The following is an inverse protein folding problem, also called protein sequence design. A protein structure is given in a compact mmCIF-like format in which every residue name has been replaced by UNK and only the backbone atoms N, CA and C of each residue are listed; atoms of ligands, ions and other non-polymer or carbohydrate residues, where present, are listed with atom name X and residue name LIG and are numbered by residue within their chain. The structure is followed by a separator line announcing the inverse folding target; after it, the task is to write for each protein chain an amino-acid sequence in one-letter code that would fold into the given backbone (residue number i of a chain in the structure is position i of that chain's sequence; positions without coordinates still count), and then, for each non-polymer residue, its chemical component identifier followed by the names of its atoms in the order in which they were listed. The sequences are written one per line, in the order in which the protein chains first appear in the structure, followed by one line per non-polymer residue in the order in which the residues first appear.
data_IF_880698176031
#
_entry.id   IF_880698176031
#
_cell.length_a   1.000
_cell.length_b   1.000
_cell.length_c   1.000
_cell.angle_alpha   90.00
_cell.angle_beta   90.00
_cell.angle_gamma   90.00
#
_symmetry.space_group_name_H-M   'P 1'
#
loop_
_entity.id
_entity.type
_entity.pdbx_description
1 polymer ?
#
# COMPACT_ATOMS: atom_id res chain seq x y z
N UNK A 1 1.32 -12.98 18.85
CA UNK A 1 1.15 -11.68 19.43
C UNK A 1 -0.19 -11.17 19.03
N UNK A 2 -0.74 -10.89 19.92
CA UNK A 2 -2.40 -10.62 19.19
C UNK A 2 -2.61 -9.00 18.43
N UNK A 3 -2.50 -8.68 17.28
CA UNK A 3 -2.72 -7.75 16.59
C UNK A 3 -4.21 -6.48 17.21
N UNK A 4 -4.34 -6.00 17.65
CA UNK A 4 -6.05 -5.46 18.07
C UNK A 4 -6.52 -5.15 16.85
N UNK A 5 -7.24 -5.73 15.58
CA UNK A 5 -7.81 -5.55 14.69
C UNK A 5 -8.87 -4.90 14.97
N UNK A 6 -9.63 -3.49 13.96
CA UNK A 6 -11.07 -3.27 14.12
C UNK A 6 -11.89 -4.25 13.95
N UNK A 7 -12.81 -4.48 14.54
CA UNK A 7 -13.98 -4.88 14.89
C UNK A 7 -15.31 -4.31 14.00
N UNK A 8 -15.34 -5.25 12.99
CA UNK A 8 -16.11 -4.62 11.97
C UNK A 8 -16.47 -3.37 11.26
N UNK A 9 -15.92 -3.59 9.63
CA UNK A 9 -16.23 -2.02 8.60
C UNK A 9 -17.51 -1.72 8.88
N UNK A 10 -18.26 -0.96 9.83
CA UNK A 10 -19.43 -0.22 9.80
C UNK A 10 -19.19 0.09 8.52
N UNK A 11 -20.93 0.87 8.34
CA UNK A 11 -20.97 1.40 6.59
C UNK A 11 -21.10 3.17 6.59
N UNK A 12 -20.29 3.91 7.40
CA UNK A 12 -19.86 5.17 7.42
C UNK A 12 -18.68 5.20 6.94
N UNK A 13 -18.63 6.04 6.02
CA UNK A 13 -16.89 6.29 5.38
C UNK A 13 -15.90 6.66 6.69
N UNK A 14 -16.29 7.14 7.91
CA UNK A 14 -15.89 7.80 9.25
C UNK A 14 -15.21 6.22 9.72
N UNK A 15 -16.40 5.49 10.03
CA UNK A 15 -16.07 4.09 10.77
C UNK A 15 -14.79 3.64 10.46
N UNK A 16 -14.87 3.15 8.46
CA UNK A 16 -13.96 2.48 7.68
C UNK A 16 -12.42 3.33 8.22
N UNK A 17 -12.52 4.71 7.92
CA UNK A 17 -11.30 5.37 8.02
C UNK A 17 -10.78 5.60 9.38
N UNK A 18 -10.98 5.53 10.55
CA UNK A 18 -10.90 5.68 11.61
C UNK A 18 -9.78 3.82 12.01
N UNK A 19 -10.96 2.84 11.46
CA UNK A 19 -10.52 1.63 11.26
C UNK A 19 -9.16 1.58 10.32
N UNK A 20 -9.31 2.00 8.99
CA UNK A 20 -7.83 2.12 8.58
C UNK A 20 -6.53 2.78 9.48
N UNK A 21 -6.81 4.27 9.94
CA UNK A 21 -5.98 4.84 11.02
C UNK A 21 -5.08 3.90 11.90
N UNK A 22 -6.22 3.36 12.28
CA UNK A 22 -5.91 1.89 13.79
C UNK A 22 -4.75 1.35 13.08
N UNK A 23 -5.12 0.46 11.90
CA UNK A 23 -4.70 -0.55 11.30
C UNK A 23 -3.19 -0.19 10.96
N UNK A 24 -3.23 1.20 10.37
CA UNK A 24 -2.15 1.99 10.03
C UNK A 24 -1.11 2.27 11.26
N UNK A 25 -1.24 2.58 12.18
CA UNK A 25 -0.91 2.30 13.32
C UNK A 25 0.09 1.51 14.32
N UNK A 26 -0.83 1.03 13.80
CA UNK A 26 -0.72 -0.79 14.74
C UNK A 26 0.65 -1.30 13.91
N UNK A 27 0.47 -1.46 12.70
CA UNK A 27 1.74 -1.45 11.77
C UNK A 27 2.13 -0.93 11.64
N UNK A 28 2.65 0.43 11.69
CA UNK A 28 3.99 1.13 11.98
C UNK A 28 4.58 1.05 13.69
N UNK A 29 3.52 0.55 14.56
CA UNK A 29 4.22 0.17 15.97
C UNK A 29 4.99 -1.06 15.98
N UNK A 30 4.59 -1.90 15.15
CA UNK A 30 5.22 -2.92 14.90
C UNK A 30 6.53 -3.31 14.27
N UNK A 31 6.50 -2.56 13.11
CA UNK A 31 7.83 -2.21 12.27
C UNK A 31 8.65 -1.36 13.11
N UNK A 32 7.92 -0.63 13.41
CA UNK A 32 9.26 0.75 14.67
C UNK A 32 9.50 0.00 15.71
N UNK A 33 9.48 -1.18 16.27
CA UNK A 33 9.64 -2.23 17.30
C UNK A 33 10.73 -2.82 16.91
N UNK A 34 10.32 -3.53 15.39
CA UNK A 34 11.33 -4.58 15.19
C UNK A 34 12.79 -3.93 14.74
N UNK A 35 12.68 -2.78 14.24
CA UNK A 35 13.79 -2.13 13.96
C UNK A 35 14.62 -1.60 14.79
N UNK A 36 14.19 -1.14 16.02
CA UNK A 36 14.74 -1.15 16.69
C UNK A 36 15.45 -1.75 17.36
N UNK A 37 14.80 -3.39 17.75
CA UNK A 37 15.16 -4.27 18.23
C UNK A 37 16.70 -4.88 17.08
N UNK A 38 16.49 -4.46 15.97
CA UNK A 38 18.04 -4.91 14.60
C UNK A 38 18.77 -3.53 14.32
N UNK A 39 18.50 -2.45 14.70
CA UNK A 39 19.06 -1.46 13.93
C UNK A 39 20.78 -1.61 13.93
N UNK A 40 21.14 -2.19 15.16
CA UNK A 40 22.65 -2.21 15.02
C UNK A 40 22.89 -3.17 14.37
N UNK A 41 22.32 -4.22 13.59
CA UNK A 41 22.68 -5.65 13.09
C UNK A 41 23.07 -5.81 11.71
N UNK A 42 23.31 -4.35 11.64
CA UNK A 42 24.28 -3.75 9.86
C UNK A 42 22.68 -4.44 8.84
N UNK A 43 23.19 -3.61 7.48
CA UNK A 43 21.91 -3.53 6.62
C UNK A 43 21.53 -4.86 5.98
N UNK A 44 22.36 -5.97 5.69
CA UNK A 44 21.82 -6.74 5.15
C UNK A 44 20.84 -7.31 6.32
N UNK A 45 21.20 -7.55 7.66
CA UNK A 45 20.02 -8.21 8.52
C UNK A 45 18.91 -7.26 8.14
N UNK A 46 18.80 -5.69 8.15
CA UNK A 46 18.04 -5.16 8.80
C UNK A 46 16.96 -5.59 7.56
N UNK A 47 17.33 -5.83 6.32
CA UNK A 47 16.35 -5.89 5.06
C UNK A 47 15.84 -7.43 4.84
N UNK A 48 16.62 -8.48 5.72
CA UNK A 48 16.03 -9.85 5.91
C UNK A 48 15.25 -9.61 6.96
N UNK A 49 15.45 -8.70 8.22
CA UNK A 49 14.01 -8.66 9.19
C UNK A 49 12.87 -8.04 8.75
N UNK A 50 13.23 -7.12 7.33
CA UNK A 50 12.20 -6.07 7.05
C UNK A 50 11.20 -6.96 6.53
N UNK A 51 11.84 -7.64 5.52
CA UNK A 51 10.88 -8.77 4.95
C UNK A 51 9.91 -10.01 5.28
N UNK A 52 10.73 -10.69 6.59
CA UNK A 52 10.76 -11.25 7.51
C UNK A 52 9.44 -11.15 8.23
N UNK A 53 9.20 -9.24 8.63
CA UNK A 53 8.13 -8.84 9.52
C UNK A 53 6.82 -8.36 8.64
N UNK A 54 7.14 -7.83 7.41
CA UNK A 54 6.25 -7.22 6.24
C UNK A 54 5.43 -8.50 6.10
N UNK A 55 6.17 -9.92 5.64
CA UNK A 55 5.35 -10.84 5.52
C UNK A 55 4.36 -11.42 6.90
N UNK A 56 5.11 -11.23 7.61
CA UNK A 56 4.13 -11.91 8.72
C UNK A 56 3.26 -10.92 9.08
N UNK A 57 3.36 -9.82 9.15
CA UNK A 57 1.68 -9.01 9.18
C UNK A 57 0.88 -9.06 8.32
N UNK A 58 1.26 -9.05 6.96
CA UNK A 58 0.06 -9.40 5.93
C UNK A 58 -0.26 -11.30 6.59
N UNK A 59 0.39 -12.48 6.01
CA UNK A 59 -0.30 -13.15 6.45
C UNK A 59 -1.04 -13.37 8.31
N UNK A 60 -1.10 -12.91 8.79
CA UNK A 60 -2.11 -12.23 10.12
C UNK A 60 -3.04 -10.99 9.64
N UNK A 61 -2.70 -9.97 9.03
CA UNK A 61 -3.93 -9.69 8.55
C UNK A 61 -4.89 -10.67 7.83
N UNK A 62 -4.48 -11.34 6.89
CA UNK A 62 -5.04 -12.20 6.13
C UNK A 62 -5.38 -13.64 6.94
N UNK A 63 -5.16 -14.08 7.90
CA UNK A 63 -5.43 -14.76 9.01
C UNK A 63 -7.01 -14.23 9.57
N UNK A 64 -7.06 -12.86 9.69
CA UNK A 64 -7.80 -12.08 9.93
C UNK A 64 -9.61 -11.49 9.39
N UNK A 65 -9.33 -12.06 8.32
CA UNK A 65 -10.60 -12.01 7.16
C UNK A 65 -10.06 -10.88 6.19
N UNK A 66 -9.18 -10.18 5.94
CA UNK A 66 -8.85 -9.76 4.66
C UNK A 66 -7.97 -10.61 3.80
N UNK A 67 -7.94 -10.04 2.51
CA UNK A 67 -7.34 -11.03 1.15
C UNK A 67 -5.85 -9.90 0.56
N UNK A 68 -5.38 -9.25 1.72
CA UNK A 68 -3.92 -8.88 0.58
C UNK A 68 -3.20 -10.05 -0.01
N UNK A 69 -2.57 -9.52 -0.76
CA UNK A 69 -1.76 -10.03 -1.97
C UNK A 69 -0.63 -8.87 -2.55
N UNK A 70 0.15 -9.17 -2.80
CA UNK A 70 1.13 -8.68 -3.30
C UNK A 70 1.09 -8.21 -4.46
N UNK A 71 1.01 -6.98 -4.89
CA UNK A 71 1.02 -6.34 -6.03
C UNK A 71 1.76 -6.00 -6.81
N UNK A 72 3.23 -5.40 -6.34
CA UNK A 72 4.88 -5.02 -6.60
C UNK A 72 5.41 -4.63 -5.29
N UNK A 73 6.73 -4.95 -6.29
CA UNK A 73 7.86 -4.94 -5.86
C UNK A 73 9.09 -4.77 -6.16
N UNK A 74 9.37 -3.17 -5.75
CA UNK A 74 10.75 -2.67 -5.79
C UNK A 74 11.84 -2.66 -4.78
N UNK A 75 12.11 -3.41 -4.46
CA UNK A 75 13.03 -3.69 -3.49
C UNK A 75 14.29 -3.40 -3.86
N UNK A 76 15.27 -2.24 -3.18
CA UNK A 76 16.44 -1.82 -3.37
C UNK A 76 17.01 -3.03 -2.42
N UNK A 77 18.80 -2.65 -2.51
CA UNK A 77 19.56 -3.20 -1.16
C UNK A 77 19.76 -2.58 -0.08
N UNK A 78 19.06 -1.10 -0.71
CA UNK A 78 18.52 -0.23 0.72
C UNK A 78 17.61 -0.42 1.37
N UNK A 79 17.48 -0.73 2.96
CA UNK A 79 15.84 -1.16 3.42
C UNK A 79 15.13 0.34 3.48
N UNK A 80 15.72 1.47 3.30
CA UNK A 80 15.32 2.58 3.47
C UNK A 80 14.36 3.19 2.17
N UNK A 81 14.92 2.89 0.78
CA UNK A 81 14.17 2.62 0.02
C UNK A 81 13.19 1.30 -0.61
N UNK A 82 13.45 0.41 0.07
CA UNK A 82 12.38 -1.00 0.13
C UNK A 82 11.45 -0.33 0.23
N UNK A 83 10.48 -0.47 -1.35
CA UNK A 83 8.45 -0.62 -1.20
C UNK A 83 8.50 -1.56 -2.00
N UNK A 84 7.27 -2.27 -0.59
CA UNK A 84 6.14 -3.47 -0.99
C UNK A 84 5.12 -2.49 -0.74
N UNK A 85 4.24 -3.05 -2.15
CA UNK A 85 2.40 -2.86 -2.36
C UNK A 85 1.75 -3.98 -1.89
N UNK A 86 1.11 -3.99 -0.96
CA UNK A 86 0.07 -5.04 -0.96
C UNK A 86 -1.73 -4.40 -0.94
N UNK A 87 -2.74 -5.42 -1.81
CA UNK A 87 -3.85 -4.25 -2.07
C UNK A 87 -4.54 -5.54 -1.73
N UNK A 88 -5.73 -5.17 -0.89
CA UNK A 88 -7.23 -6.42 -0.49
C UNK A 88 -8.20 -6.41 -1.64
N UNK A 89 -8.13 -7.91 -2.09
CA UNK A 89 -9.09 -8.37 -3.10
C UNK A 89 -11.07 -8.34 -2.53
N UNK A 90 -10.78 -8.49 -1.26
CA UNK A 90 -12.06 -8.60 -0.77
C UNK A 90 -13.38 -7.62 -1.09
N UNK A 91 -12.66 -6.66 -1.63
CA UNK A 91 -13.75 -5.21 -1.88
C UNK A 91 -13.26 -4.80 -3.54
N UNK A 92 -14.19 -5.23 -4.39
CA UNK A 92 -13.74 -5.00 -5.82
C UNK A 92 -14.17 -3.21 -6.12
N UNK A 93 -14.76 -2.42 -5.27
CA UNK A 93 -15.28 -0.88 -5.45
C UNK A 93 -14.43 -0.29 -4.50
N UNK A 94 -13.76 -0.48 -3.60
CA UNK A 94 -12.74 0.21 -2.72
C UNK A 94 -11.80 -0.78 -1.99
N UNK A 95 -10.64 -0.66 -2.88
CA UNK A 95 -9.79 -1.60 -2.47
C UNK A 95 -8.32 -0.80 -1.10
N UNK A 96 -8.54 -1.41 -0.35
CA UNK A 96 -7.42 -1.17 0.76
C UNK A 96 -5.99 -1.50 -0.03
N UNK A 97 -5.44 -0.27 -0.01
CA UNK A 97 -3.62 -1.00 -0.06
C UNK A 97 -3.15 -0.40 1.05
N UNK A 98 -2.08 -1.55 1.04
CA UNK A 98 -0.96 -1.04 2.15
C UNK A 98 0.35 -1.21 1.66
N UNK A 99 0.72 0.27 1.62
CA UNK A 99 2.41 0.34 0.83
C UNK A 99 3.29 0.50 2.03
N UNK A 100 4.06 -0.55 1.81
CA UNK A 100 5.61 -0.24 3.36
C UNK A 100 6.36 0.14 2.22
N UNK A 101 6.69 1.39 3.21
CA UNK A 101 8.29 1.68 2.89
C UNK A 101 9.24 1.99 3.75
N UNK A 102 10.33 1.13 3.71
CA UNK A 102 11.24 0.29 4.95
C UNK A 102 10.74 0.15 5.58
N UNK A 103 10.65 0.81 6.87
CA UNK A 103 9.97 0.05 8.82
C UNK A 103 8.74 1.03 8.99
N UNK A 104 8.22 1.38 7.76
CA UNK A 104 6.91 2.31 7.81
C UNK A 104 6.05 1.49 6.77
N UNK A 105 4.69 1.95 7.11
CA UNK A 105 3.46 1.67 6.27
C UNK A 105 2.56 3.14 5.91
N UNK A 106 1.72 2.78 5.09
CA UNK A 106 1.01 3.78 4.58
C UNK A 106 -0.23 2.98 4.17
N UNK A 107 -1.40 2.89 4.93
CA UNK A 107 -2.65 2.61 4.47
C UNK A 107 -3.66 3.58 3.97
N UNK A 108 -4.09 3.07 3.02
CA UNK A 108 -5.39 4.36 1.78
C UNK A 108 -6.20 3.41 1.22
N UNK A 109 -7.51 3.47 1.28
CA UNK A 109 -8.11 3.18 0.24
C UNK A 109 -7.94 3.56 -0.90
N UNK A 110 -7.89 2.81 -1.95
CA UNK A 110 -7.73 3.29 -3.52
C UNK A 110 -9.14 3.45 -4.68
N UNK A 111 -9.37 4.57 -4.69
CA UNK A 111 -11.02 4.31 -5.66
C UNK A 111 -10.60 3.88 -7.18
N UNK A 112 -11.45 2.33 -7.30
CA UNK A 112 -11.21 2.01 -8.53
C UNK A 112 -11.65 3.53 -9.54
N UNK A 113 -11.35 3.61 -10.66
CA UNK A 113 -12.03 4.70 -11.81
C UNK A 113 -12.31 3.67 -12.79
N UNK A 114 -13.79 3.38 -11.91
CA UNK A 114 -14.83 2.44 -13.41
C UNK A 114 -14.32 3.13 -14.68
N UNK A 115 -13.76 1.95 -15.37
CA UNK A 115 -13.61 2.63 -16.84
C UNK A 115 -14.95 2.73 -17.60
N UNK A 116 -15.14 4.05 -17.58
CA UNK A 116 -16.30 4.48 -18.34
C UNK A 116 -15.67 6.14 -18.47
N UNK A 117 -15.04 6.20 -18.43
CA UNK A 117 -14.13 7.84 -19.31
C UNK A 117 -13.21 7.60 -20.30
N UNK A 118 -12.93 6.18 -20.83
CA UNK A 118 -11.67 6.30 -21.97
C UNK A 118 -12.05 6.76 -23.28
N UNK A 119 -13.34 7.16 -23.85
CA UNK A 119 -13.57 7.69 -25.12
C UNK A 119 -13.37 8.62 -25.13
N UNK A 120 -12.92 9.88 -24.17
CA UNK A 120 -12.36 11.61 -24.56
C UNK A 120 -10.66 11.64 -24.73
N UNK A 121 -10.48 10.74 -25.02
CA UNK A 121 -8.47 11.01 -25.70
C UNK A 121 -8.70 10.37 -26.93
N UNK A 122 -9.24 11.53 -27.96
CA UNK A 122 -8.40 11.80 -29.37
C UNK A 122 -9.13 12.85 -30.04
N UNK A 123 -9.40 14.10 -29.35
CA UNK A 123 -9.12 15.04 -30.25
C UNK A 123 -9.14 16.33 -29.67
N UNK A 124 -7.81 16.51 -29.73
CA UNK A 124 -7.17 18.15 -29.98
C UNK A 124 -5.54 17.87 -30.69
N UNK A 125 -5.73 18.12 -31.46
CA UNK A 125 -3.95 19.14 -32.05
C UNK A 125 -4.05 18.29 -33.85
N UNK A 126 -4.75 18.83 -34.88
CA UNK A 126 -4.48 19.07 -35.80
C UNK A 126 -4.65 20.38 -36.49
N UNK A 127 -4.52 21.41 -35.80
CA UNK A 127 -4.50 23.23 -36.48
C UNK A 127 -2.94 23.48 -35.95
N UNK A 128 -2.11 23.72 -36.60
CA UNK A 128 -0.90 24.56 -36.75
C UNK A 128 0.24 23.39 -37.76
N UNK A 129 0.03 24.17 -39.12
CA UNK A 129 1.10 24.22 -39.96
C UNK A 129 1.13 25.50 -40.85
N UNK A 130 1.59 26.48 -40.83
CA UNK A 130 1.71 27.33 -41.42
C UNK A 130 1.93 27.51 -43.16
N UNK A 131 1.45 27.96 -43.65
CA UNK A 131 1.34 27.99 -45.18
C UNK A 131 2.85 28.37 -45.89
N UNK A 132 3.33 27.54 -46.36
CA UNK A 132 4.59 28.28 -47.08
C UNK A 132 4.35 27.86 -48.53
N UNK A 133 3.84 29.62 -49.07
CA UNK A 133 3.60 29.47 -50.55
C UNK A 133 4.96 29.06 -51.34
N UNK A 134 4.32 29.00 -52.15
CA UNK A 134 5.03 28.20 -53.68
C UNK A 134 4.14 27.87 -54.96
#
# INVERSE_FOLDING_TARGET
MDIPLPVELNPSSESQYWALLKLQKVINEELMARFKAVQDKGRATLIQQLLKKVAAIVDLLNAHGYQFERCDFVGDIDYESSEQWFVDRVSMEHRMVIHFNGYSAQAYFQETETTEQSNSMFTLRHDFLPKTDR
#
